data_IF_939785330438
#
_entry.id   IF_939785330438
#
_cell.length_a   1.000
_cell.length_b   1.000
_cell.length_c   1.000
_cell.angle_alpha   90.00
_cell.angle_beta   90.00
_cell.angle_gamma   90.00
#
_symmetry.space_group_name_H-M   'P 1'
#
loop_
_entity.id
_entity.type
_entity.pdbx_description
1 polymer ?
#
# COMPACT_ATOMS: atom_id res chain seq x y z
N UNK A 1 -12.72 10.11 -6.17
CA UNK A 1 -12.10 9.45 -5.93
C UNK A 1 -10.52 10.32 -6.90
N UNK A 2 -9.72 10.57 -5.99
CA UNK A 2 -8.60 11.07 -6.21
C UNK A 2 -6.90 10.36 -6.17
N UNK A 3 -6.32 10.67 -7.16
CA UNK A 3 -5.25 9.52 -7.09
C UNK A 3 -3.93 9.98 -7.10
N UNK A 4 -2.78 10.01 -6.41
CA UNK A 4 -1.59 10.64 -5.98
C UNK A 4 -0.36 9.53 -5.83
N UNK A 5 0.45 10.38 -6.53
CA UNK A 5 1.61 9.38 -7.10
C UNK A 5 2.16 9.81 -5.50
N UNK A 6 2.95 8.54 -5.19
CA UNK A 6 3.52 8.36 -4.00
C UNK A 6 5.40 8.26 -4.01
N UNK A 7 5.75 9.27 -3.51
CA UNK A 7 7.87 8.99 -3.52
C UNK A 7 8.29 8.30 -2.82
N UNK A 8 7.75 7.45 -2.00
CA UNK A 8 8.36 6.13 -1.35
C UNK A 8 7.14 5.56 -0.16
N UNK A 9 7.68 4.56 -0.12
CA UNK A 9 6.74 3.46 0.25
C UNK A 9 7.47 2.39 0.84
N UNK A 10 7.89 2.18 2.31
CA UNK A 10 8.55 1.34 2.67
C UNK A 10 6.99 0.49 3.41
N UNK A 11 7.58 -0.64 3.51
CA UNK A 11 6.60 -2.10 4.07
C UNK A 11 7.27 -2.81 5.05
N UNK A 12 6.88 -2.96 6.06
CA UNK A 12 7.70 -3.16 7.70
C UNK A 12 8.22 -4.84 7.52
N UNK A 13 7.42 -5.12 6.72
CA UNK A 13 7.08 -7.20 6.33
C UNK A 13 8.16 -7.33 5.48
N UNK A 14 8.40 -6.35 4.37
CA UNK A 14 9.12 -6.56 3.56
C UNK A 14 10.49 -6.29 3.62
N UNK A 15 11.02 -5.49 4.76
CA UNK A 15 12.35 -5.07 5.27
C UNK A 15 12.55 -3.99 3.55
N UNK A 16 11.89 -3.31 2.90
CA UNK A 16 12.20 -2.84 1.33
C UNK A 16 11.55 -1.50 0.98
N UNK A 17 11.72 -0.62 0.45
CA UNK A 17 11.63 0.24 -0.03
C UNK A 17 11.14 0.12 -1.61
N UNK A 18 10.08 0.13 -1.97
CA UNK A 18 8.95 0.21 -3.00
C UNK A 18 9.04 1.47 -3.79
N UNK A 19 9.69 1.55 -5.15
CA UNK A 19 10.00 2.71 -5.86
C UNK A 19 8.62 3.89 -6.15
N UNK A 20 8.84 5.15 -6.37
CA UNK A 20 7.42 5.77 -6.30
C UNK A 20 6.67 5.34 -7.70
N UNK A 21 7.24 5.12 -8.94
CA UNK A 21 6.47 4.89 -9.90
C UNK A 21 6.06 3.66 -10.01
N UNK A 22 6.20 2.72 -8.92
CA UNK A 22 5.21 1.32 -8.99
C UNK A 22 3.87 1.63 -7.90
N UNK A 23 3.91 2.84 -7.27
CA UNK A 23 3.13 2.98 -5.93
C UNK A 23 1.67 4.26 -6.44
N UNK A 24 0.94 3.92 -6.36
CA UNK A 24 -0.83 4.51 -6.68
C UNK A 24 -1.69 4.45 -5.64
N UNK A 25 -1.37 5.72 -4.83
CA UNK A 25 -2.63 5.79 -3.61
C UNK A 25 -3.95 6.48 -4.25
N UNK A 26 -4.76 5.98 -4.08
CA UNK A 26 -6.25 6.27 -4.11
C UNK A 26 -7.39 6.56 -2.94
N UNK A 27 -7.69 7.91 -2.98
CA UNK A 27 -9.32 8.18 -1.56
C UNK A 27 -10.20 8.13 -2.47
N UNK A 28 -11.23 7.43 -2.11
CA UNK A 28 -12.47 7.39 -2.12
C UNK A 28 -13.63 8.17 -1.60
N UNK A 29 -13.17 8.42 -0.20
CA UNK A 29 -14.07 9.54 0.11
C UNK A 29 -13.83 10.23 1.15
N UNK A 30 -14.37 11.32 1.45
CA UNK A 30 -13.67 12.22 2.56
C UNK A 30 -14.04 12.30 3.46
N UNK A 31 -15.34 11.29 4.00
CA UNK A 31 -15.76 11.70 5.43
C UNK A 31 -15.48 10.60 6.15
N UNK A 32 -14.84 9.16 5.56
CA UNK A 32 -14.45 8.44 6.23
C UNK A 32 -12.78 8.32 6.21
N UNK A 33 -12.18 8.75 4.98
CA UNK A 33 -10.85 8.79 4.72
C UNK A 33 -10.53 7.41 3.83
N UNK A 34 -11.20 6.95 3.41
CA UNK A 34 -11.10 5.26 2.95
C UNK A 34 -9.76 5.32 2.00
N UNK A 35 -8.85 4.62 1.69
CA UNK A 35 -8.47 4.70 0.74
C UNK A 35 -7.84 3.44 0.09
N UNK A 36 -6.85 3.33 -1.03
CA UNK A 36 -6.23 2.41 -1.25
C UNK A 36 -5.16 2.41 -1.96
N UNK A 37 -4.11 1.43 -2.28
CA UNK A 37 -2.68 2.00 -2.38
C UNK A 37 -2.49 0.74 -3.57
N UNK A 38 -2.81 0.67 -4.84
CA UNK A 38 -2.35 0.33 -5.90
C UNK A 38 -0.77 -0.06 -6.09
N UNK A 39 0.12 -1.03 -6.17
CA UNK A 39 1.71 -1.53 -5.72
C UNK A 39 1.56 -2.47 -7.30
N UNK A 40 2.57 -2.00 -8.13
CA UNK A 40 3.51 -2.54 -9.19
C UNK A 40 4.91 -3.68 -8.36
N UNK A 41 4.59 -4.32 -7.55
CA UNK A 41 5.77 -5.41 -7.19
C UNK A 41 6.13 -6.38 -7.86
N UNK A 42 7.73 -6.27 -8.08
CA UNK A 42 7.95 -7.38 -8.81
C UNK A 42 9.04 -8.42 -8.25
N UNK A 43 9.07 -8.31 -7.07
CA UNK A 43 9.83 -8.80 -5.76
C UNK A 43 9.11 -10.26 -5.42
N UNK A 44 9.36 -11.00 -4.81
CA UNK A 44 8.69 -12.33 -3.98
C UNK A 44 7.57 -11.81 -3.22
N UNK A 45 6.48 -12.60 -3.73
CA UNK A 45 4.90 -11.64 -3.23
C UNK A 45 4.34 -12.47 -1.98
N UNK A 46 5.08 -13.49 -1.29
CA UNK A 46 4.99 -14.81 -0.01
C UNK A 46 4.31 -13.61 0.80
N UNK A 47 5.38 -12.53 1.53
CA UNK A 47 4.45 -11.82 2.20
C UNK A 47 3.55 -11.37 2.37
N UNK A 48 3.04 -10.79 0.98
CA UNK A 48 1.77 -10.17 0.71
C UNK A 48 0.41 -11.52 0.36
N UNK A 49 0.96 -12.66 0.10
CA UNK A 49 -0.08 -13.71 0.09
C UNK A 49 -0.21 -14.48 0.99
N UNK A 50 0.76 -14.43 2.24
CA UNK A 50 0.25 -14.81 3.54
C UNK A 50 -0.66 -14.04 4.51
N UNK A 51 -0.35 -12.63 4.09
CA UNK A 51 -0.82 -11.52 4.78
C UNK A 51 -2.47 -11.53 4.53
N UNK A 52 -2.35 -11.82 3.24
CA UNK A 52 -3.91 -11.98 2.38
C UNK A 52 -4.64 -13.02 2.93
N UNK A 53 -4.09 -13.94 3.43
CA UNK A 53 -4.51 -15.69 2.99
C UNK A 53 -4.99 -15.78 5.03
N UNK A 54 -4.18 -15.01 5.85
CA UNK A 54 -4.87 -14.83 7.15
C UNK A 54 -5.39 -13.64 7.24
N UNK A 55 -5.56 -12.67 6.50
CA UNK A 55 -6.58 -11.23 6.95
C UNK A 55 -5.59 -10.77 8.04
N UNK A 56 -4.46 -10.81 7.36
CA UNK A 56 -3.12 -9.51 8.85
C UNK A 56 -2.93 -8.53 8.05
N UNK A 57 -3.09 -7.69 8.97
CA UNK A 57 -2.91 -5.77 8.83
C UNK A 57 -1.10 -6.09 8.50
N UNK A 58 -0.42 -5.17 7.53
CA UNK A 58 0.51 -4.51 7.51
C UNK A 58 0.77 -3.05 7.42
N UNK A 59 1.87 -3.05 8.39
CA UNK A 59 2.27 -1.74 8.92
C UNK A 59 3.15 -1.18 7.69
N UNK A 60 2.60 0.14 7.28
CA UNK A 60 3.96 0.48 6.52
C UNK A 60 4.20 2.08 6.40
N UNK A 61 5.23 2.71 6.14
CA UNK A 61 5.43 4.82 5.89
C UNK A 61 5.26 4.71 4.33
N UNK A 62 4.75 6.20 4.18
CA UNK A 62 4.92 6.37 2.83
C UNK A 62 5.37 7.79 2.70
N UNK A 63 5.73 8.36 1.90
CA UNK A 63 5.60 9.85 1.43
C UNK A 63 5.43 10.36 0.34
N UNK A 64 4.64 11.10 0.42
CA UNK A 64 4.06 11.87 -0.99
C UNK A 64 4.53 13.20 -0.98
N UNK A 65 4.11 14.05 -2.30
CA UNK A 65 4.99 15.21 -2.15
C UNK A 65 4.71 16.56 -1.71
N UNK A 66 3.40 15.95 -1.12
CA UNK A 66 2.93 17.38 0.00
C UNK A 66 3.19 16.88 1.38
N UNK A 67 3.80 16.00 2.12
CA UNK A 67 3.80 15.37 3.03
C UNK A 67 4.66 13.90 3.03
N UNK A 68 5.41 13.43 4.15
CA UNK A 68 6.45 12.86 4.55
C UNK A 68 6.10 11.97 5.49
N UNK A 69 7.02 11.02 5.38
CA UNK A 69 7.06 9.71 6.92
C UNK A 69 5.23 9.45 7.48
N UNK A 70 4.19 9.46 6.22
CA UNK A 70 2.67 9.21 6.66
C UNK A 70 2.83 7.23 7.22
N UNK A 71 2.46 6.80 8.02
CA UNK A 71 2.34 5.93 8.97
C UNK A 71 1.20 5.61 8.60
N UNK A 72 0.98 4.31 8.49
CA UNK A 72 -0.72 3.44 8.65
C UNK A 72 -0.54 2.01 8.91
N UNK A 73 -1.49 1.45 8.94
CA UNK A 73 -1.85 0.08 9.09
C UNK A 73 -2.88 -0.21 7.99
N UNK A 74 -2.75 -1.14 6.92
CA UNK A 74 -3.54 -2.07 6.02
C UNK A 74 -3.94 -3.39 5.94
N UNK A 75 -5.21 -2.93 5.11
CA UNK A 75 -5.15 -4.96 4.90
C UNK A 75 -4.41 -5.02 3.04
N UNK A 76 -3.96 -6.19 2.85
CA UNK A 76 -4.12 -6.61 1.47
C UNK A 76 -4.91 -7.49 1.53
N UNK A 77 -5.76 -6.53 0.32
CA UNK A 77 -7.20 -6.78 -0.50
C UNK A 77 -6.94 -7.56 -1.90
N UNK A 78 -5.62 -7.56 -2.43
CA UNK A 78 -5.70 -8.37 -3.25
C UNK A 78 -4.22 -8.68 -3.64
N UNK A 79 -3.79 -9.50 -4.29
CA UNK A 79 -2.48 -10.05 -4.60
C UNK A 79 -2.89 -11.08 -5.92
N UNK A 80 -1.94 -10.32 -6.95
CA UNK A 80 -2.24 -11.19 -8.32
C UNK A 80 -0.90 -12.20 -8.38
N UNK A 81 -1.06 -13.56 -8.36
CA UNK A 81 0.03 -14.55 -8.21
C UNK A 81 0.51 -14.17 -9.69
N UNK A 82 0.41 -14.29 -10.78
CA UNK A 82 0.58 -13.89 -12.09
C UNK A 82 1.24 -13.16 -12.77
N UNK A 83 0.67 -11.57 -12.23
CA UNK A 83 1.10 -10.15 -12.60
C UNK A 83 2.09 -9.53 -11.31
N UNK A 84 2.48 -8.63 -11.54
CA UNK A 84 3.32 -7.71 -9.97
C UNK A 84 2.65 -6.86 -9.38
N UNK A 85 0.96 -7.22 -9.04
CA UNK A 85 -0.03 -6.54 -8.74
C UNK A 85 -0.08 -6.70 -7.44
N UNK A 86 -0.27 -5.52 -6.47
CA UNK A 86 -0.32 -5.79 -4.88
C UNK A 86 -1.72 -4.64 -4.66
N UNK A 87 -2.91 -5.47 -3.77
CA UNK A 87 -3.81 -3.85 -3.55
C UNK A 87 -3.44 -3.87 -1.45
N UNK A 88 -3.95 -2.23 -1.41
CA UNK A 88 -3.71 -2.79 -0.31
C UNK A 88 -4.96 -1.45 -0.12
N UNK A 89 -5.66 -1.48 0.79
CA UNK A 89 -6.49 -0.43 1.60
C UNK A 89 -6.40 -0.06 2.93
N UNK A 90 -7.33 0.81 3.75
CA UNK A 90 -6.59 1.44 4.76
C UNK A 90 -8.07 2.22 4.81
N UNK A 91 -8.28 2.83 6.06
CA UNK A 91 -9.57 3.89 6.52
C UNK A 91 -9.03 4.42 7.41
N UNK A 92 -8.83 5.89 6.76
CA UNK A 92 -8.16 6.86 7.66
C UNK A 92 -6.34 6.66 7.55
N UNK A 93 -5.73 7.99 8.07
CA UNK A 93 -4.55 8.40 7.94
C UNK A 93 -4.05 8.87 8.86
N UNK A 94 -3.22 7.95 9.69
CA UNK A 94 -2.66 8.88 11.13
C UNK A 94 -1.53 10.11 10.73
#
# INVERSE_FOLDING_TARGET
>A
MRTYSVKKLFIEGLEEEVNYNQVYFKIHGDKDCKWTMDIEYSGPKDFFIMAAYYGREVEFTFSTIYATDIKGIAEVKKVQVNSNYVQLSGIGLL
#
